data_IF_760943688185
#
_entry.id   IF_760943688185
#
_cell.length_a   1.000
_cell.length_b   1.000
_cell.length_c   1.000
_cell.angle_alpha   90.00
_cell.angle_beta   90.00
_cell.angle_gamma   90.00
#
_symmetry.space_group_name_H-M   'P 1'
#
loop_
_entity.id
_entity.type
_entity.pdbx_description
1 polymer ?
#
# COMPACT_ATOMS: atom_id res chain seq x y z
N UNK A 1 24.16 -8.25 -42.25
CA UNK A 1 23.74 -6.63 -41.70
C UNK A 1 22.54 -6.95 -41.06
N UNK A 2 22.09 -6.62 -39.46
CA UNK A 2 21.33 -6.67 -38.61
C UNK A 2 20.57 -5.52 -39.15
N UNK A 3 19.89 -4.87 -39.73
CA UNK A 3 19.21 -3.44 -39.46
C UNK A 3 18.88 -3.10 -38.06
N UNK A 4 19.77 -1.91 -37.18
CA UNK A 4 19.73 -1.70 -35.95
C UNK A 4 18.46 -0.35 -36.48
N UNK A 5 17.06 -1.51 -36.14
CA UNK A 5 16.21 0.16 -35.81
C UNK A 5 16.16 1.32 -35.53
N UNK A 6 16.54 2.36 -36.11
CA UNK A 6 16.41 3.42 -35.29
C UNK A 6 14.99 3.79 -35.06
N UNK A 7 15.52 3.55 -33.03
CA UNK A 7 13.93 4.13 -32.79
C UNK A 7 14.19 5.62 -32.13
N UNK A 8 12.71 6.25 -32.56
CA UNK A 8 12.60 7.54 -32.26
C UNK A 8 12.13 8.02 -30.74
N UNK A 9 13.57 7.79 -29.64
CA UNK A 9 13.82 7.92 -28.63
C UNK A 9 12.31 9.06 -27.97
N UNK A 10 12.55 9.87 -28.67
CA UNK A 10 11.56 11.34 -28.17
C UNK A 10 10.20 10.86 -28.62
N UNK A 11 9.71 10.22 -29.64
CA UNK A 11 8.33 9.92 -29.86
C UNK A 11 7.88 8.44 -28.66
N UNK A 12 9.14 7.75 -28.63
CA UNK A 12 8.61 6.84 -27.43
C UNK A 12 8.40 7.64 -26.44
N UNK A 13 9.51 8.11 -25.84
CA UNK A 13 9.26 8.53 -23.90
C UNK A 13 7.76 9.48 -24.20
N UNK A 14 7.20 10.05 -25.11
CA UNK A 14 5.81 10.86 -25.34
C UNK A 14 4.87 9.65 -25.18
N UNK A 15 5.33 8.58 -25.63
CA UNK A 15 4.07 7.40 -26.03
C UNK A 15 4.30 6.91 -24.26
N UNK A 16 4.93 6.30 -23.89
CA UNK A 16 5.11 6.11 -22.71
C UNK A 16 4.98 6.86 -21.36
N UNK A 17 4.77 8.23 -21.83
CA UNK A 17 4.27 9.10 -20.57
C UNK A 17 2.98 9.23 -20.53
N UNK A 18 2.32 9.12 -22.24
CA UNK A 18 0.66 9.01 -22.17
C UNK A 18 0.04 7.90 -21.44
N UNK A 19 0.88 6.68 -22.08
CA UNK A 19 0.71 5.23 -21.28
C UNK A 19 0.70 5.13 -20.16
N UNK A 20 1.18 6.03 -19.39
CA UNK A 20 1.39 6.40 -17.59
C UNK A 20 1.99 5.22 -17.19
N UNK A 21 3.39 4.59 -18.38
CA UNK A 21 4.84 3.61 -18.04
C UNK A 21 6.00 4.47 -17.63
N UNK A 22 6.00 5.12 -16.40
CA UNK A 22 6.76 5.89 -15.62
C UNK A 22 8.12 5.11 -15.41
N UNK A 23 8.21 3.48 -15.54
CA UNK A 23 9.46 2.53 -15.11
C UNK A 23 9.83 2.25 -16.40
N UNK A 24 9.08 1.78 -17.45
CA UNK A 24 9.38 1.39 -18.67
C UNK A 24 10.12 3.19 -19.11
N UNK A 25 9.08 4.14 -19.47
CA UNK A 25 10.20 5.46 -19.90
C UNK A 25 11.82 5.44 -19.15
N UNK A 26 12.35 4.92 -18.02
CA UNK A 26 13.17 5.13 -17.38
C UNK A 26 14.18 4.11 -18.18
N UNK A 27 13.79 2.58 -18.22
CA UNK A 27 14.64 1.21 -18.19
C UNK A 27 14.47 1.32 -19.28
N UNK A 28 13.88 0.99 -20.64
CA UNK A 28 14.16 0.76 -21.70
C UNK A 28 14.97 0.22 -21.97
N UNK A 29 15.63 1.57 -22.31
CA UNK A 29 17.11 1.58 -22.94
C UNK A 29 17.98 0.96 -22.48
N UNK A 30 18.58 0.76 -20.85
CA UNK A 30 18.56 -0.40 -20.47
C UNK A 30 18.25 -2.06 -20.68
N UNK A 31 17.46 -2.52 -20.30
CA UNK A 31 16.61 -3.50 -21.18
C UNK A 31 16.64 -3.97 -22.34
N UNK A 32 16.91 -3.00 -23.70
CA UNK A 32 17.25 -3.42 -24.61
C UNK A 32 18.40 -3.30 -24.60
N UNK A 33 19.42 -3.06 -24.33
CA UNK A 33 20.81 -3.33 -24.25
C UNK A 33 21.29 -4.63 -23.84
N UNK A 34 20.19 -5.19 -22.81
CA UNK A 34 20.73 -6.32 -22.13
C UNK A 34 20.32 -7.58 -22.95
N UNK A 35 18.86 -6.83 -23.90
CA UNK A 35 18.02 -7.96 -24.85
C UNK A 35 18.94 -8.20 -26.16
N UNK A 36 19.66 -7.09 -25.98
CA UNK A 36 20.75 -7.52 -27.79
C UNK A 36 21.82 -7.83 -26.88
N UNK A 37 22.74 -8.07 -26.24
CA UNK A 37 23.90 -8.48 -25.70
C UNK A 37 23.51 -10.07 -25.43
N UNK A 38 22.77 -10.51 -24.89
CA UNK A 38 21.88 -11.85 -24.31
C UNK A 38 21.48 -12.72 -24.99
N UNK A 39 21.19 -11.74 -26.28
CA UNK A 39 20.14 -12.58 -27.50
C UNK A 39 19.09 -12.79 -27.11
N UNK A 40 18.34 -11.69 -26.04
CA UNK A 40 16.62 -11.99 -25.79
C UNK A 40 15.98 -12.27 -26.93
N UNK A 41 14.68 -13.27 -26.66
CA UNK A 41 13.52 -13.36 -27.81
C UNK A 41 13.22 -12.31 -27.47
N UNK A 42 12.19 -11.03 -28.22
CA UNK A 42 11.41 -10.18 -27.67
C UNK A 42 9.82 -10.19 -27.34
N UNK A 43 9.70 -11.13 -27.04
CA UNK A 43 8.34 -11.78 -25.69
C UNK A 43 9.32 -11.26 -24.32
N UNK A 44 10.76 -12.00 -24.26
CA UNK A 44 11.34 -12.03 -22.31
C UNK A 44 11.61 -10.67 -22.54
N UNK A 45 12.18 -9.75 -23.76
CA UNK A 45 12.37 -8.32 -23.26
C UNK A 45 10.92 -7.94 -22.91
N UNK A 46 10.13 -7.97 -23.35
CA UNK A 46 8.18 -7.27 -23.08
C UNK A 46 7.63 -7.64 -21.94
N UNK A 47 8.19 -8.96 -21.67
CA UNK A 47 7.29 -9.40 -20.36
C UNK A 47 8.66 -8.70 -19.22
N UNK A 48 9.69 -9.13 -19.28
CA UNK A 48 10.41 -8.42 -18.06
C UNK A 48 10.76 -6.99 -17.96
N UNK A 49 10.51 -6.11 -18.97
CA UNK A 49 9.97 -4.48 -18.47
C UNK A 49 8.95 -4.60 -18.34
N UNK A 50 7.80 -5.37 -18.66
CA UNK A 50 6.58 -4.99 -18.18
C UNK A 50 6.19 -5.54 -16.54
N UNK A 51 6.91 -6.64 -16.18
CA UNK A 51 7.37 -6.87 -14.87
C UNK A 51 7.96 -5.98 -13.90
N UNK A 52 8.51 -5.50 -14.09
CA UNK A 52 9.44 -4.36 -13.18
C UNK A 52 8.43 -3.07 -13.44
N UNK A 53 7.80 -2.58 -14.67
CA UNK A 53 6.70 -1.59 -14.33
C UNK A 53 5.33 -2.19 -13.77
N UNK A 54 5.31 -3.17 -13.66
CA UNK A 54 4.17 -3.78 -12.56
C UNK A 54 4.46 -3.98 -11.12
N UNK A 55 5.77 -4.23 -10.79
CA UNK A 55 6.43 -4.38 -9.19
C UNK A 55 6.66 -2.72 -9.00
N UNK A 56 6.87 -2.07 -9.46
CA UNK A 56 7.19 -0.34 -9.15
C UNK A 56 6.58 0.13 -8.82
N UNK A 57 4.50 0.13 -9.65
CA UNK A 57 3.70 0.29 -9.18
C UNK A 57 3.04 0.09 -8.21
N UNK A 58 3.12 -1.05 -8.17
CA UNK A 58 2.69 -2.12 -6.67
C UNK A 58 3.18 -1.53 -5.49
N UNK A 59 5.11 -1.40 -5.56
CA UNK A 59 5.83 -0.68 -4.69
C UNK A 59 5.18 0.84 -4.02
N UNK A 60 5.25 1.47 -5.09
CA UNK A 60 4.82 3.21 -4.79
C UNK A 60 3.65 3.30 -4.59
N UNK A 61 2.63 2.48 -4.87
CA UNK A 61 1.17 1.96 -3.92
C UNK A 61 1.36 1.45 -2.67
N UNK A 62 1.91 0.90 -2.16
CA UNK A 62 2.17 0.73 -1.08
C UNK A 62 3.04 1.75 -0.15
N UNK A 63 4.15 2.63 -0.67
CA UNK A 63 4.67 3.22 -0.08
C UNK A 63 3.60 4.79 0.06
N UNK A 64 2.90 5.22 -0.97
CA UNK A 64 2.05 6.14 -0.94
C UNK A 64 0.81 5.76 0.23
N UNK A 65 0.32 4.74 0.65
CA UNK A 65 -0.86 4.28 1.54
C UNK A 65 0.19 4.17 2.80
N UNK A 66 1.03 3.64 2.78
CA UNK A 66 2.22 3.74 4.02
C UNK A 66 2.53 4.94 4.74
N UNK A 67 2.73 6.16 3.84
CA UNK A 67 2.98 7.38 4.16
C UNK A 67 1.29 7.86 5.00
N UNK A 68 0.10 7.70 4.38
CA UNK A 68 -1.18 8.15 4.43
C UNK A 68 -1.62 7.61 5.49
N UNK A 69 -0.92 6.47 5.69
CA UNK A 69 -1.82 5.40 7.32
C UNK A 69 -1.33 6.10 8.50
N UNK A 70 0.17 6.94 8.87
CA UNK A 70 0.21 7.45 9.81
C UNK A 70 0.82 6.09 10.87
N UNK A 71 0.96 5.23 10.71
CA UNK A 71 1.38 3.77 11.44
C UNK A 71 2.36 4.29 12.21
N UNK A 72 2.49 3.83 13.59
CA UNK A 72 3.25 3.72 14.56
C UNK A 72 4.62 2.23 14.00
N UNK A 73 6.02 3.39 13.92
CA UNK A 73 7.08 2.41 13.11
C UNK A 73 7.30 1.39 14.05
N UNK A 74 7.95 0.36 13.59
CA UNK A 74 8.11 -1.12 14.19
C UNK A 74 7.02 -2.02 14.74
N UNK A 75 5.66 -1.60 14.03
CA UNK A 75 4.76 -2.36 14.92
C UNK A 75 4.13 -3.48 13.43
N UNK A 76 5.25 -4.90 13.66
CA UNK A 76 4.90 -6.01 13.02
C UNK A 76 4.18 -7.05 13.34
N UNK A 77 3.82 -7.81 12.33
CA UNK A 77 2.96 -9.43 13.19
C UNK A 77 4.51 -10.04 13.84
N UNK A 78 5.71 -10.45 13.05
CA UNK A 78 6.51 -11.24 13.04
C UNK A 78 7.34 -10.76 14.30
N UNK A 79 6.73 -9.07 15.06
CA UNK A 79 7.20 -8.64 16.36
C UNK A 79 6.30 -8.59 17.51
N UNK A 80 5.51 -9.29 17.22
CA UNK A 80 4.10 -9.60 18.49
C UNK A 80 4.35 -10.68 18.80
N UNK A 81 4.75 -10.77 20.10
CA UNK A 81 4.60 -11.82 21.35
C UNK A 81 3.53 -12.37 21.36
N UNK A 82 3.04 -12.84 20.48
CA UNK A 82 1.54 -13.68 20.08
C UNK A 82 1.88 -15.06 21.80
N UNK A 83 3.00 -15.35 22.27
CA UNK A 83 2.90 -16.32 23.39
C UNK A 83 2.76 -15.86 24.60
N UNK A 84 3.08 -14.29 24.63
CA UNK A 84 2.29 -13.24 26.05
C UNK A 84 0.99 -13.13 25.37
N UNK A 85 0.18 -13.59 24.80
CA UNK A 85 -0.99 -13.11 25.01
C UNK A 85 -1.98 -14.21 24.34
N UNK A 86 -1.68 -15.44 25.06
CA UNK A 86 -2.66 -16.61 24.64
C UNK A 86 -4.02 -17.06 24.49
N UNK A 87 -4.38 -15.81 24.50
CA UNK A 87 -6.07 -15.60 24.29
C UNK A 87 -6.09 -15.30 22.64
N UNK A 88 -5.06 -14.39 22.25
CA UNK A 88 -4.82 -14.37 20.93
C UNK A 88 -4.59 -15.37 19.75
N UNK A 89 -5.31 -15.99 19.23
CA UNK A 89 -5.07 -16.93 17.91
C UNK A 89 -4.00 -15.88 17.08
N UNK A 90 -3.29 -16.37 16.91
CA UNK A 90 -2.29 -15.98 15.20
C UNK A 90 -2.74 -16.11 14.20
N UNK A 91 -3.58 -17.71 14.04
CA UNK A 91 -3.90 -17.74 13.17
C UNK A 91 -5.33 -16.99 12.76
N UNK A 92 -5.84 -16.89 13.64
CA UNK A 92 -7.18 -15.84 13.16
C UNK A 92 -6.78 -14.25 12.89
N UNK A 93 -5.59 -13.70 13.62
CA UNK A 93 -5.15 -12.36 13.46
C UNK A 93 -4.01 -12.53 12.02
N UNK A 94 -3.74 -13.58 11.63
CA UNK A 94 -3.49 -13.97 10.04
C UNK A 94 -4.58 -13.98 9.12
N UNK A 95 -5.57 -14.51 9.78
CA UNK A 95 -6.51 -14.52 8.65
C UNK A 95 -7.57 -13.04 8.20
N UNK A 96 -7.58 -12.01 9.38
CA UNK A 96 -7.48 -10.56 9.12
C UNK A 96 -6.66 -9.57 7.97
N UNK A 97 -6.07 -10.36 8.25
CA UNK A 97 -5.16 -9.48 7.33
C UNK A 97 -5.56 -9.66 5.72
N UNK A 98 -5.93 -10.68 4.92
CA UNK A 98 -6.82 -10.38 3.94
C UNK A 98 -7.20 -9.43 3.63
N UNK A 99 -8.31 -8.70 4.80
CA UNK A 99 -9.04 -7.71 4.50
C UNK A 99 -10.54 -8.14 3.59
N UNK A 100 -10.45 -9.04 3.37
CA UNK A 100 -11.30 -9.43 1.95
C UNK A 100 -12.64 -9.82 2.51
N UNK A 101 -12.59 -10.51 3.26
CA UNK A 101 -13.94 -11.25 4.40
C UNK A 101 -14.78 -10.28 5.26
N UNK A 102 -14.42 -9.59 5.49
CA UNK A 102 -14.63 -8.21 7.18
C UNK A 102 -14.48 -7.12 6.43
N UNK A 103 -13.34 -6.75 6.04
CA UNK A 103 -13.75 -4.80 5.10
C UNK A 103 -15.09 -4.34 4.68
N UNK A 104 -15.09 -5.16 3.37
CA UNK A 104 -15.93 -5.34 2.22
C UNK A 104 -17.32 -5.17 2.75
N UNK A 105 -17.99 -5.99 4.44
CA UNK A 105 -18.77 -6.42 4.95
C UNK A 105 -18.53 -4.87 5.76
N UNK A 106 -17.98 -4.40 6.05
CA UNK A 106 -17.97 -3.32 7.12
C UNK A 106 -18.30 -3.58 8.65
N UNK A 107 -17.18 -4.41 8.67
CA UNK A 107 -17.79 -5.18 9.98
C UNK A 107 -15.77 -4.74 11.04
N UNK A 108 -16.36 -4.98 12.35
CA UNK A 108 -15.69 -3.78 12.92
C UNK A 108 -14.75 -4.54 14.02
N UNK A 109 -13.86 -4.81 14.38
CA UNK A 109 -12.33 -4.91 15.59
C UNK A 109 -12.35 -4.47 16.39
N UNK A 110 -12.73 -4.99 17.34
CA UNK A 110 -12.80 -4.51 19.15
C UNK A 110 -11.85 -5.22 19.39
N UNK A 111 -10.58 -4.20 20.31
CA UNK A 111 -9.42 -5.08 20.98
C UNK A 111 -9.81 -4.98 22.12
N UNK A 112 -9.91 -5.40 23.10
CA UNK A 112 -10.24 -5.63 25.12
C UNK A 112 -8.83 -5.91 25.53
N UNK A 113 -8.71 -5.10 27.02
CA UNK A 113 -7.43 -5.75 27.64
C UNK A 113 -6.47 -4.80 28.77
N UNK A 114 -6.02 -5.19 29.33
CA UNK A 114 -5.21 -4.46 30.47
C UNK A 114 -4.19 -3.67 29.33
N UNK A 115 -4.21 -2.27 29.64
CA UNK A 115 -2.67 -1.27 29.20
C UNK A 115 -2.03 -1.92 29.34
N UNK A 116 -0.71 -2.25 28.12
CA UNK A 116 0.44 -2.65 27.63
C UNK A 116 0.05 -4.31 27.27
N UNK A 117 -1.01 -4.68 26.79
CA UNK A 117 -1.39 -6.07 26.63
C UNK A 117 -1.08 -5.72 24.76
N UNK A 118 -0.42 -4.90 24.43
CA UNK A 118 0.03 -4.76 22.43
C UNK A 118 -1.24 -4.88 21.84
N UNK A 119 -2.27 -4.38 22.55
CA UNK A 119 -3.54 -3.72 21.91
C UNK A 119 -2.70 -2.98 20.49
N UNK A 120 -2.64 -2.02 21.17
CA UNK A 120 -2.38 -1.01 19.57
C UNK A 120 -1.17 -0.99 18.74
N UNK A 121 -0.09 -2.20 19.21
CA UNK A 121 0.62 -3.15 18.65
C UNK A 121 -0.14 -3.50 17.66
N UNK A 122 -0.76 -4.47 17.69
CA UNK A 122 -1.98 -5.41 16.93
C UNK A 122 -2.35 -4.79 16.15
N UNK A 123 -3.08 -4.19 16.49
CA UNK A 123 -3.89 -2.79 15.33
C UNK A 123 -3.22 -2.32 14.28
N UNK A 124 -2.08 -2.11 14.95
CA UNK A 124 -0.98 -1.22 14.05
C UNK A 124 -0.20 -1.94 13.11
N UNK A 125 0.17 -3.32 13.49
CA UNK A 125 0.56 -4.40 12.39
C UNK A 125 -0.71 -5.40 11.80
N UNK A 126 -1.99 -5.43 12.45
CA UNK A 126 -2.70 -5.57 11.15
C UNK A 126 -3.42 -4.80 10.17
N UNK A 127 -3.22 -3.60 10.33
CA UNK A 127 -3.20 -2.19 9.57
C UNK A 127 -1.46 -2.14 8.48
N UNK A 128 -0.73 -2.49 9.12
CA UNK A 128 0.20 -2.95 8.10
C UNK A 128 0.50 -3.91 7.19
N UNK A 129 -0.02 -5.03 7.48
CA UNK A 129 -0.25 -6.32 6.74
C UNK A 129 -1.67 -5.80 5.76
N UNK A 130 -2.54 -5.05 5.76
CA UNK A 130 -3.65 -4.94 5.00
C UNK A 130 -2.98 -3.96 3.98
N UNK A 131 -1.89 -2.55 4.27
CA UNK A 131 -1.41 -1.59 3.52
C UNK A 131 -0.46 -2.84 2.70
N UNK A 132 -0.27 -3.70 2.94
CA UNK A 132 0.95 -4.45 1.59
C UNK A 132 -0.10 -5.27 1.25
N UNK A 133 -1.76 -5.64 1.28
CA UNK A 133 -2.20 -6.31 0.31
C UNK A 133 -3.19 -5.31 -0.47
N UNK A 134 -2.70 -4.11 -0.12
CA UNK A 134 -3.23 -2.86 -1.14
C UNK A 134 -4.56 -1.91 -0.54
N UNK A 135 -4.35 -2.62 0.83
CA UNK A 135 -5.65 -1.52 1.23
C UNK A 135 -5.58 -0.30 2.02
N UNK A 136 -6.26 0.99 2.12
CA UNK A 136 -5.87 2.31 2.42
C UNK A 136 -6.30 2.19 4.21
N UNK A 137 -5.45 2.32 5.10
CA UNK A 137 -5.91 2.29 6.26
C UNK A 137 -5.06 3.91 6.70
N UNK A 138 -5.85 4.56 7.76
CA UNK A 138 -5.52 5.64 8.48
C UNK A 138 -5.76 5.18 10.47
N UNK A 139 -4.35 5.27 10.59
CA UNK A 139 -4.45 5.25 12.05
C UNK A 139 -4.08 6.77 12.47
N UNK A 140 -5.56 6.70 13.92
CA UNK A 140 -5.21 7.67 14.48
C UNK A 140 -5.36 8.12 15.75
N UNK A 141 -5.30 8.73 16.96
CA UNK A 141 -5.85 8.53 18.24
C UNK A 141 -7.10 8.50 17.94
N UNK A 142 -8.45 8.15 19.02
CA UNK A 142 -9.57 8.23 18.64
C UNK A 142 -9.97 9.79 19.19
N UNK A 143 -8.65 10.83 20.19
CA UNK A 143 -8.98 12.06 20.33
C UNK A 143 -8.97 13.22 19.55
N UNK A 144 -7.73 12.54 18.74
CA UNK A 144 -7.48 13.61 17.85
C UNK A 144 -8.17 13.44 16.79
N UNK A 145 -9.23 12.66 16.01
CA UNK A 145 -10.02 12.52 15.21
C UNK A 145 -11.30 13.54 15.56
N UNK A 146 -11.76 13.18 16.93
CA UNK A 146 -12.56 13.74 17.32
C UNK A 146 -12.23 15.42 17.08
N UNK A 147 -11.46 15.59 18.25
CA UNK A 147 -11.17 16.94 17.83
C UNK A 147 -10.95 17.36 16.68
N UNK A 148 -10.81 16.87 15.59
CA UNK A 148 -10.63 17.67 14.32
C UNK A 148 -12.02 17.24 13.43
N UNK A 149 -12.75 16.58 14.16
CA UNK A 149 -13.81 16.26 13.68
C UNK A 149 -15.30 17.78 14.25
N UNK A 150 -14.87 17.82 15.39
CA UNK A 150 -15.58 19.00 16.18
C UNK A 150 -15.20 20.56 15.62
N UNK A 151 -13.77 21.01 15.62
CA UNK A 151 -13.01 21.72 14.35
C UNK A 151 -14.08 21.96 13.22
N UNK A 152 -13.68 21.24 12.68
CA UNK A 152 -14.62 20.91 11.15
C UNK A 152 -15.97 21.37 11.03
N UNK A 153 -16.53 20.58 12.23
CA UNK A 153 -18.43 21.27 12.10
C UNK A 153 -18.46 22.80 12.31
N UNK A 154 -17.65 23.36 13.56
CA UNK A 154 -17.96 24.60 13.23
C UNK A 154 -17.16 25.33 12.61
N UNK A 155 -16.59 24.95 11.57
CA UNK A 155 -16.08 25.71 10.10
C UNK A 155 -16.46 25.56 9.44
N UNK A 156 -18.09 24.71 9.25
CA UNK A 156 -18.99 24.43 8.27
C UNK A 156 -17.93 23.13 7.07
N UNK A 157 -17.15 22.54 7.71
CA UNK A 157 -15.96 21.42 6.77
C UNK A 157 -16.49 20.09 7.15
N UNK A 158 -17.27 20.18 8.10
CA UNK A 158 -17.73 18.43 8.54
C UNK A 158 -18.04 17.15 7.22
N UNK A 159 -18.83 17.72 6.06
CA UNK A 159 -18.71 16.95 4.99
C UNK A 159 -17.22 16.85 4.21
N UNK A 160 -17.11 18.21 4.37
CA UNK A 160 -15.54 17.00 3.75
C UNK A 160 -14.56 16.74 4.19
N UNK A 161 -14.53 17.10 5.82
CA UNK A 161 -13.84 16.09 6.28
C UNK A 161 -13.49 14.63 6.60
N UNK A 162 -15.65 14.32 6.52
CA UNK A 162 -15.59 13.00 6.63
C UNK A 162 -16.00 12.13 5.39
N UNK A 163 -15.75 13.07 4.20
CA UNK A 163 -15.27 12.42 2.98
C UNK A 163 -14.17 11.92 2.30
N UNK A 164 -13.22 12.96 2.96
CA UNK A 164 -11.40 12.19 3.24
C UNK A 164 -11.30 11.25 4.06
N UNK A 165 -12.45 10.80 4.99
CA UNK A 165 -11.90 9.71 5.91
C UNK A 165 -12.64 8.49 5.26
N UNK A 166 -13.77 8.93 3.99
CA UNK A 166 -14.23 7.61 3.30
C UNK A 166 -13.16 7.24 2.39
N UNK A 167 -12.19 7.82 2.12
CA UNK A 167 -11.27 7.54 0.84
C UNK A 167 -10.34 6.24 1.54
N UNK A 168 -10.28 5.90 3.16
CA UNK A 168 -9.99 4.74 3.43
C UNK A 168 -10.75 3.30 3.61
N UNK A 169 -10.31 2.58 3.93
CA UNK A 169 -10.71 1.25 3.87
C UNK A 169 -11.14 0.76 4.98
N UNK A 170 -9.74 0.93 6.24
CA UNK A 170 -9.97 1.00 7.33
C UNK A 170 -9.92 2.04 8.50
N UNK A 171 -10.37 2.53 9.21
CA UNK A 171 -9.94 3.14 10.44
C UNK A 171 -9.51 2.92 11.70
N UNK A 172 -8.58 2.82 11.95
CA UNK A 172 -7.73 2.51 13.09
C UNK A 172 -7.78 3.46 14.69
N UNK A 173 -8.55 3.35 15.25
CA UNK A 173 -8.46 4.23 16.43
C UNK A 173 -8.15 3.54 17.44
N UNK A 174 -7.22 4.77 17.80
CA UNK A 174 -6.17 3.84 19.32
C UNK A 174 -6.64 4.99 20.48
#
# INVERSE_FOLDING_TARGET
MKAAHIIDEARLGIMLNDLRLPTIKTLWPQFAEQADKEGWPAARFLSAIAEHELAERDRRRVERHLAEAHLPPGKTLDSFAFDAVPMVSKAQVMAMTAGDSWLAKGANILLFGPPGGGKSHLAAAIGLALIENGWRVLFTRTTDLVQKLQVARRELQLESAIAKLDKFDLLILD
#
